data_IF_980491549949
#
_entry.id   IF_980491549949
#
_cell.length_a   1.000
_cell.length_b   1.000
_cell.length_c   1.000
_cell.angle_alpha   90.00
_cell.angle_beta   90.00
_cell.angle_gamma   90.00
#
_symmetry.space_group_name_H-M   'P 1'
#
loop_
_entity.id
_entity.type
_entity.pdbx_description
1 polymer ?
#
# COMPACT_ATOMS: atom_id res chain seq x y z
N UNK A 1 -27.61 32.99 -41.96
CA UNK A 1 -28.09 31.45 -41.23
C UNK A 1 -26.89 30.85 -41.18
N UNK A 2 -26.31 30.67 -40.13
CA UNK A 2 -26.20 30.53 -38.86
C UNK A 2 -24.74 31.06 -38.39
N UNK A 3 -24.50 31.49 -37.14
CA UNK A 3 -23.28 31.33 -36.90
C UNK A 3 -22.87 30.20 -35.67
N UNK A 4 -22.04 29.56 -35.61
CA UNK A 4 -21.79 28.69 -34.55
C UNK A 4 -20.59 29.41 -33.69
N UNK A 5 -21.16 29.74 -32.64
CA UNK A 5 -20.63 30.20 -31.22
C UNK A 5 -20.03 28.87 -30.81
N UNK A 6 -19.55 28.24 -30.74
CA UNK A 6 -18.64 26.85 -29.80
C UNK A 6 -17.89 27.59 -28.36
N UNK A 7 -18.20 27.93 -27.08
CA UNK A 7 -18.00 28.69 -26.24
C UNK A 7 -16.59 27.13 -25.68
N UNK A 8 -15.29 27.74 -26.22
CA UNK A 8 -14.12 27.08 -25.53
C UNK A 8 -14.05 27.26 -24.33
N UNK A 9 -14.64 27.00 -23.14
CA UNK A 9 -14.28 27.22 -21.76
C UNK A 9 -12.78 26.83 -21.59
N UNK A 10 -12.57 27.67 -20.89
CA UNK A 10 -10.75 27.80 -20.86
C UNK A 10 -10.74 26.60 -19.89
N UNK A 11 -9.46 26.15 -20.42
CA UNK A 11 -8.91 24.80 -19.45
C UNK A 11 -8.69 25.06 -17.92
N UNK A 12 -8.32 26.29 -17.43
CA UNK A 12 -7.49 27.01 -16.49
C UNK A 12 -9.11 26.99 -15.49
N UNK A 13 -10.58 27.38 -15.75
CA UNK A 13 -11.37 27.39 -14.95
C UNK A 13 -12.08 25.94 -14.58
N UNK A 14 -11.86 24.95 -15.67
CA UNK A 14 -12.17 23.58 -15.46
C UNK A 14 -11.22 23.44 -14.20
N UNK A 15 -10.08 23.28 -13.92
CA UNK A 15 -9.01 23.09 -12.66
C UNK A 15 -9.36 23.64 -11.70
N UNK A 16 -10.12 25.01 -11.42
CA UNK A 16 -10.52 25.92 -10.74
C UNK A 16 -11.44 25.44 -9.78
N UNK A 17 -12.59 25.25 -10.52
CA UNK A 17 -13.85 24.32 -9.74
C UNK A 17 -13.85 22.77 -9.64
N UNK A 18 -12.78 21.95 -10.09
CA UNK A 18 -12.30 20.77 -9.54
C UNK A 18 -11.52 20.89 -8.14
N UNK A 19 -10.66 21.47 -8.07
CA UNK A 19 -9.96 22.65 -6.74
C UNK A 19 -11.03 22.62 -5.69
N UNK A 20 -12.16 23.65 -5.69
CA UNK A 20 -13.33 23.80 -4.69
C UNK A 20 -14.03 22.54 -4.35
N UNK A 21 -14.49 21.61 -5.62
CA UNK A 21 -15.17 20.98 -5.06
C UNK A 21 -14.68 19.79 -4.28
N UNK A 22 -13.07 19.47 -4.49
CA UNK A 22 -12.23 18.66 -3.50
C UNK A 22 -11.89 19.29 -2.81
N UNK A 23 -11.68 20.60 -2.67
CA UNK A 23 -11.93 21.48 -1.19
C UNK A 23 -12.81 20.81 -0.17
N UNK A 24 -13.96 20.97 -0.84
CA UNK A 24 -15.02 20.88 0.00
C UNK A 24 -15.13 19.40 0.19
N UNK A 25 -15.08 18.48 -0.15
CA UNK A 25 -14.63 17.04 0.01
C UNK A 25 -13.40 16.52 1.04
N UNK A 26 -12.45 17.33 1.02
CA UNK A 26 -11.57 17.40 2.17
C UNK A 26 -11.98 17.58 3.52
N UNK A 27 -12.45 18.65 3.61
CA UNK A 27 -13.12 19.38 4.69
C UNK A 27 -13.98 18.85 4.87
N UNK A 28 -14.72 18.28 4.64
CA UNK A 28 -16.33 17.60 5.18
C UNK A 28 -15.93 15.89 5.71
N UNK A 29 -14.72 15.46 5.15
CA UNK A 29 -14.03 14.13 5.55
C UNK A 29 -12.96 14.48 7.05
N UNK A 30 -12.81 15.69 6.97
CA UNK A 30 -11.48 15.87 8.49
C UNK A 30 -12.42 16.29 9.39
N UNK A 31 -13.82 16.89 9.23
CA UNK A 31 -15.01 17.22 10.59
C UNK A 31 -15.10 16.09 11.03
N UNK A 32 -15.25 14.91 10.18
CA UNK A 32 -16.16 13.54 10.49
C UNK A 32 -14.50 12.44 11.75
N UNK A 33 -13.64 12.91 11.01
CA UNK A 33 -12.87 12.19 11.91
C UNK A 33 -12.92 12.80 13.18
N UNK A 34 -12.84 14.23 13.49
CA UNK A 34 -12.52 15.09 14.77
C UNK A 34 -13.71 14.96 15.58
N UNK A 35 -14.85 14.96 15.11
CA UNK A 35 -16.10 14.29 15.65
C UNK A 35 -16.24 12.67 16.18
N UNK A 36 -15.46 11.77 15.92
CA UNK A 36 -15.37 10.26 16.85
C UNK A 36 -14.09 10.43 17.66
N UNK A 37 -12.88 11.04 17.52
CA UNK A 37 -12.03 11.49 18.53
C UNK A 37 -12.86 11.83 19.50
N UNK A 38 -13.52 12.72 19.77
CA UNK A 38 -13.64 13.45 20.92
C UNK A 38 -14.66 12.31 22.00
N UNK A 39 -15.44 11.21 21.42
CA UNK A 39 -15.91 10.14 21.69
C UNK A 39 -14.96 9.25 23.16
N UNK A 40 -14.12 9.14 22.47
CA UNK A 40 -12.65 8.32 22.75
C UNK A 40 -12.33 8.38 24.16
N UNK A 41 -11.87 10.07 24.66
CA UNK A 41 -11.68 10.74 25.50
C UNK A 41 -11.83 10.86 26.95
N UNK A 42 -13.88 10.61 26.44
CA UNK A 42 -14.27 10.63 27.84
C UNK A 42 -15.02 8.96 28.48
N UNK A 43 -14.36 8.61 28.69
CA UNK A 43 -13.95 7.21 29.35
C UNK A 43 -13.41 7.43 30.55
N UNK A 44 -14.34 7.35 31.80
CA UNK A 44 -13.62 7.68 33.62
C UNK A 44 -12.67 6.42 33.39
N UNK A 45 -11.78 7.10 33.51
CA UNK A 45 -10.30 6.35 34.05
C UNK A 45 -11.26 5.59 35.91
N UNK A 46 -11.29 4.75 35.65
CA UNK A 46 -11.02 3.78 37.26
C UNK A 46 -10.25 4.35 37.95
N UNK A 47 -10.11 4.55 39.39
CA UNK A 47 -8.48 4.98 39.68
C UNK A 47 -7.98 3.83 40.51
N UNK A 48 -7.00 3.97 40.48
CA UNK A 48 -6.16 1.97 40.53
C UNK A 48 -5.77 2.73 41.78
N UNK A 49 -6.60 3.10 43.15
CA UNK A 49 -6.25 2.86 44.33
C UNK A 49 -7.15 2.34 44.99
N UNK A 50 -6.66 1.51 46.14
CA UNK A 50 -7.20 0.64 47.05
C UNK A 50 -7.47 -0.90 46.25
N UNK A 51 -7.04 -1.63 46.91
CA UNK A 51 -6.79 -2.20 48.32
C UNK A 51 -5.51 -3.02 48.72
N UNK A 52 -4.52 -2.73 49.40
CA UNK A 52 -3.48 -3.95 50.02
C UNK A 52 -4.31 -4.35 51.18
N UNK A 53 -4.84 -5.16 51.50
CA UNK A 53 -5.15 -5.93 52.88
C UNK A 53 -5.41 -7.32 52.68
N UNK A 54 -4.60 -8.08 53.41
CA UNK A 54 -4.23 -9.14 52.92
C UNK A 54 -5.45 -10.37 53.83
N UNK A 55 -5.75 -11.03 52.59
CA UNK A 55 -6.65 -12.35 53.69
C UNK A 55 -5.97 -13.91 52.72
N UNK A 56 -5.36 -14.70 53.20
CA UNK A 56 -4.85 -15.86 52.86
C UNK A 56 -6.42 -16.29 52.50
N UNK A 57 -6.31 -17.29 50.80
CA UNK A 57 -7.05 -17.71 50.68
C UNK A 57 -6.17 -18.94 49.87
N UNK A 58 -6.56 -20.16 50.33
CA UNK A 58 -5.80 -21.63 49.95
C UNK A 58 -6.06 -21.63 48.41
N UNK A 59 -4.94 -22.07 47.92
CA UNK A 59 -4.99 -22.78 46.23
C UNK A 59 -6.01 -23.80 45.92
N UNK A 60 -7.10 -23.85 45.61
CA UNK A 60 -7.09 -24.92 45.30
C UNK A 60 -6.63 -25.99 43.96
N UNK A 61 -6.07 -27.36 44.09
CA UNK A 61 -5.80 -28.10 43.16
C UNK A 61 -6.54 -27.11 41.36
N UNK A 62 -5.51 -27.64 40.85
CA UNK A 62 -6.02 -27.63 39.06
C UNK A 62 -6.07 -29.06 38.84
N UNK A 63 -6.96 -29.93 39.40
CA UNK A 63 -7.54 -31.06 38.43
C UNK A 63 -8.18 -30.57 36.73
N UNK A 64 -8.21 -31.21 36.17
CA UNK A 64 -8.62 -30.84 34.70
C UNK A 64 -10.23 -30.80 34.78
N UNK A 65 -10.55 -29.78 34.15
CA UNK A 65 -12.20 -29.83 34.08
C UNK A 65 -12.29 -30.54 32.60
N UNK A 66 -12.65 -32.15 32.49
CA UNK A 66 -13.66 -32.58 31.81
C UNK A 66 -14.90 -31.89 31.90
N UNK A 67 -15.24 -30.85 30.50
CA UNK A 67 -16.34 -30.71 30.51
C UNK A 67 -17.10 -31.85 30.58
N UNK A 68 -18.11 -32.26 31.45
CA UNK A 68 -19.36 -33.15 32.07
C UNK A 68 -20.35 -32.01 31.11
N UNK A 69 -21.37 -32.06 29.67
CA UNK A 69 -22.12 -31.58 29.50
C UNK A 69 -23.08 -32.69 30.02
N UNK A 70 -24.03 -31.93 31.03
CA UNK A 70 -25.11 -32.63 31.34
C UNK A 70 -26.26 -32.56 30.12
N UNK A 71 -25.96 -33.98 29.68
CA UNK A 71 -27.34 -34.34 28.93
C UNK A 71 -28.75 -34.18 29.77
N UNK A 72 -29.72 -33.27 28.59
CA UNK A 72 -30.91 -33.85 29.17
C UNK A 72 -31.75 -34.86 29.04
N UNK A 73 -32.20 -35.52 30.06
CA UNK A 73 -32.88 -36.54 30.26
C UNK A 73 -34.10 -36.43 29.70
N UNK A 74 -34.52 -36.22 28.30
CA UNK A 74 -35.68 -36.47 27.87
C UNK A 74 -35.87 -37.89 27.31
N UNK A 75 -36.34 -38.80 28.04
CA UNK A 75 -36.56 -40.42 27.41
C UNK A 75 -37.40 -39.91 26.66
N UNK A 76 -37.07 -39.79 25.03
CA UNK A 76 -37.77 -40.21 23.80
C UNK A 76 -37.04 -41.27 23.23
N UNK A 77 -37.26 -42.89 23.71
CA UNK A 77 -36.80 -44.06 22.89
C UNK A 77 -36.52 -43.32 21.40
N UNK A 78 -34.81 -43.55 21.12
CA UNK A 78 -34.39 -43.50 19.80
C UNK A 78 -34.69 -44.89 19.36
N UNK A 79 -35.76 -45.12 18.84
CA UNK A 79 -36.62 -46.08 18.04
C UNK A 79 -35.40 -46.02 17.16
N UNK A 80 -34.50 -47.55 17.41
CA UNK A 80 -33.69 -48.13 16.73
C UNK A 80 -34.36 -48.65 15.28
N UNK A 81 -34.65 -47.61 14.07
CA UNK A 81 -35.51 -47.42 13.45
C UNK A 81 -34.59 -48.71 12.61
N UNK A 82 -35.17 -50.16 12.64
CA UNK A 82 -34.49 -50.93 11.68
C UNK A 82 -33.93 -50.47 10.08
N UNK A 83 -32.59 -51.12 10.30
CA UNK A 83 -31.47 -50.38 9.12
C UNK A 83 -31.85 -51.43 8.01
N UNK A 84 -33.07 -52.21 7.25
CA UNK A 84 -32.55 -53.17 6.47
C UNK A 84 -33.59 -52.76 5.25
N UNK A 85 -34.40 -51.64 5.08
CA UNK A 85 -35.34 -51.36 3.73
C UNK A 85 -34.94 -50.25 3.33
N UNK A 86 -33.55 -49.46 2.94
CA UNK A 86 -33.22 -48.49 2.39
C UNK A 86 -32.97 -47.99 1.39
N UNK A 87 -32.87 -47.29 0.79
CA UNK A 87 -33.05 -47.28 -0.73
C UNK A 87 -31.64 -46.65 -0.78
N UNK A 88 -30.76 -46.96 -1.84
CA UNK A 88 -28.91 -46.56 -1.96
C UNK A 88 -28.58 -45.45 -2.85
N UNK A 89 -29.05 -44.55 -2.28
CA UNK A 89 -28.83 -42.87 -3.06
C UNK A 89 -27.36 -42.23 -3.44
N UNK A 90 -26.34 -42.96 -3.19
CA UNK A 90 -24.61 -42.87 -2.67
C UNK A 90 -24.38 -42.68 -4.32
N UNK A 91 -25.08 -42.93 -5.64
CA UNK A 91 -24.60 -42.72 -7.05
C UNK A 91 -25.50 -41.80 -7.12
N UNK A 92 -26.33 -41.68 -6.97
CA UNK A 92 -27.33 -40.20 -7.16
C UNK A 92 -26.44 -39.07 -6.65
N UNK A 93 -26.11 -39.08 -5.09
CA UNK A 93 -25.65 -37.80 -4.21
C UNK A 93 -23.84 -37.75 -5.41
N UNK A 94 -23.13 -38.70 -5.84
CA UNK A 94 -22.13 -38.75 -6.65
C UNK A 94 -22.45 -37.80 -8.09
N UNK A 95 -23.48 -38.87 -8.68
CA UNK A 95 -23.85 -37.67 -9.68
C UNK A 95 -24.00 -36.66 -9.83
N UNK A 96 -25.02 -36.11 -8.96
CA UNK A 96 -25.46 -34.56 -8.37
C UNK A 96 -24.13 -33.76 -7.94
N UNK A 97 -23.29 -34.62 -7.17
CA UNK A 97 -22.26 -33.80 -6.85
C UNK A 97 -21.11 -33.18 -8.21
N UNK A 98 -20.72 -34.38 -9.23
CA UNK A 98 -20.41 -34.43 -9.93
C UNK A 98 -20.86 -33.10 -11.82
N UNK A 99 -22.23 -32.92 -11.35
CA UNK A 99 -22.84 -32.13 -12.09
C UNK A 99 -23.02 -30.77 -11.46
N UNK A 100 -23.32 -30.69 -10.13
CA UNK A 100 -22.81 -29.41 -10.08
C UNK A 100 -21.99 -28.76 -9.41
N UNK A 101 -21.06 -29.35 -10.09
CA UNK A 101 -19.30 -28.63 -10.00
C UNK A 101 -19.26 -28.59 -8.06
N UNK A 102 -20.07 -29.33 -7.11
CA UNK A 102 -19.63 -29.50 -5.93
C UNK A 102 -19.01 -30.88 -5.13
N UNK A 103 -19.03 -30.42 -3.52
CA UNK A 103 -18.51 -31.61 -2.79
C UNK A 103 -19.74 -32.52 -2.44
N UNK A 104 -19.74 -33.89 -2.35
CA UNK A 104 -21.07 -34.56 -1.91
C UNK A 104 -21.36 -33.80 -0.42
N UNK A 105 -21.27 -33.57 0.15
CA UNK A 105 -21.30 -32.74 1.49
C UNK A 105 -22.22 -31.56 1.29
N UNK A 106 -22.14 -30.57 -0.06
CA UNK A 106 -23.09 -29.79 -0.14
C UNK A 106 -24.62 -30.42 -0.83
N UNK A 107 -24.65 -31.35 -1.39
CA UNK A 107 -25.01 -32.05 -1.87
C UNK A 107 -26.57 -32.18 -1.12
N UNK A 108 -27.84 -31.57 -1.08
CA UNK A 108 -28.88 -32.12 -0.12
C UNK A 108 -30.04 -32.94 -0.77
N UNK A 109 -30.69 -33.79 -0.57
CA UNK A 109 -31.20 -34.89 -1.21
C UNK A 109 -32.88 -34.72 -0.51
N UNK A 110 -33.87 -34.36 -1.23
CA UNK A 110 -35.39 -34.42 -0.43
C UNK A 110 -35.24 -36.02 -0.37
N UNK A 111 -35.62 -36.05 1.69
CA UNK A 111 -35.74 -37.46 1.93
C UNK A 111 -37.32 -37.80 1.78
N UNK A 112 -38.12 -37.04 0.83
CA UNK A 112 -39.65 -37.07 0.81
C UNK A 112 -39.63 -38.32 -0.72
N UNK A 113 -39.10 -37.20 -1.16
CA UNK A 113 -39.01 -38.38 -2.79
C UNK A 113 -37.93 -38.80 -3.52
N UNK A 114 -37.50 -39.86 -2.54
CA UNK A 114 -36.51 -40.86 -2.31
C UNK A 114 -36.86 -41.82 -3.88
N UNK A 115 -37.98 -42.15 -4.20
CA UNK A 115 -38.70 -43.17 -5.03
C UNK A 115 -38.29 -42.48 -6.59
N UNK A 116 -38.09 -41.38 -6.33
CA UNK A 116 -37.80 -40.48 -7.51
C UNK A 116 -36.52 -40.28 -7.71
N UNK A 117 -35.91 -39.94 -7.37
CA UNK A 117 -34.20 -39.69 -7.07
C UNK A 117 -33.34 -41.02 -7.26
N UNK A 118 -34.03 -42.23 -6.95
CA UNK A 118 -33.61 -43.43 -6.80
C UNK A 118 -33.98 -44.06 -8.22
N UNK A 119 -34.92 -43.23 -9.25
CA UNK A 119 -35.17 -43.85 -10.69
C UNK A 119 -34.07 -43.01 -11.69
N UNK A 120 -32.90 -41.80 -10.92
CA UNK A 120 -32.20 -41.15 -11.88
C UNK A 120 -31.27 -41.58 -11.81
N UNK A 121 -30.65 -42.27 -12.86
CA UNK A 121 -29.32 -43.07 -13.38
C UNK A 121 -28.61 -42.06 -14.05
N UNK A 122 -28.77 -41.61 -15.09
CA UNK A 122 -27.98 -40.30 -15.83
C UNK A 122 -27.88 -39.12 -15.14
N UNK A 123 -26.72 -38.41 -15.51
CA UNK A 123 -26.33 -36.71 -15.34
C UNK A 123 -27.53 -36.26 -16.08
N UNK A 124 -28.05 -36.49 -17.26
CA UNK A 124 -29.39 -35.49 -17.54
C UNK A 124 -30.81 -35.54 -16.73
N UNK A 125 -30.97 -36.52 -16.14
CA UNK A 125 -32.14 -36.29 -15.29
C UNK A 125 -31.83 -36.11 -13.48
N UNK A 126 -30.47 -36.05 -13.43
CA UNK A 126 -30.04 -35.12 -12.04
C UNK A 126 -30.19 -34.04 -12.36
N UNK A 127 -29.90 -33.26 -13.18
CA UNK A 127 -30.08 -32.29 -13.66
C UNK A 127 -31.22 -31.54 -13.80
N UNK A 128 -32.29 -32.31 -14.16
CA UNK A 128 -33.73 -32.12 -14.47
C UNK A 128 -34.02 -31.92 -12.66
N UNK A 129 -33.98 -33.18 -11.66
CA UNK A 129 -33.92 -32.86 -10.66
C UNK A 129 -33.19 -31.95 -9.47
N UNK A 130 -32.48 -31.05 -9.89
CA UNK A 130 -31.72 -30.18 -9.60
C UNK A 130 -32.72 -28.80 -10.21
N UNK A 131 -33.16 -29.00 -11.08
CA UNK A 131 -34.26 -27.67 -11.61
C UNK A 131 -35.49 -27.47 -11.01
N UNK A 132 -36.35 -28.76 -10.83
CA UNK A 132 -37.49 -29.39 -10.26
C UNK A 132 -36.90 -29.16 -8.49
N UNK A 133 -35.85 -28.44 -8.13
CA UNK A 133 -35.78 -28.57 -6.67
C UNK A 133 -35.59 -29.55 -5.70
N UNK A 134 -35.89 -30.89 -6.19
CA UNK A 134 -35.50 -32.55 -5.35
C UNK A 134 -34.31 -32.47 -4.84
N UNK A 135 -33.07 -31.92 -5.59
CA UNK A 135 -31.77 -31.98 -5.54
C UNK A 135 -31.26 -30.69 -5.29
N UNK A 136 -30.81 -30.24 -3.64
CA UNK A 136 -30.23 -28.27 -3.85
C UNK A 136 -29.28 -28.39 -3.30
N UNK A 137 -28.22 -27.51 -3.89
CA UNK A 137 -26.77 -27.22 -3.40
C UNK A 137 -26.83 -26.22 -2.49
N UNK A 138 -26.30 -26.90 -1.03
CA UNK A 138 -26.20 -26.11 0.20
C UNK A 138 -25.11 -24.99 0.06
N UNK A 139 -25.79 -24.08 1.09
CA UNK A 139 -24.45 -22.66 0.72
C UNK A 139 -23.14 -23.05 1.14
N UNK A 140 -22.51 -22.37 1.22
CA UNK A 140 -21.09 -22.72 1.56
C UNK A 140 -21.67 -21.77 3.19
N UNK A 141 -20.37 -22.73 4.51
CA UNK A 141 -20.60 -22.38 5.52
C UNK A 141 -19.81 -21.02 5.61
N UNK A 142 -20.89 -20.44 6.49
CA UNK A 142 -19.77 -19.00 6.57
C UNK A 142 -18.96 -18.52 7.23
N UNK A 143 -17.15 -18.20 6.76
CA UNK A 143 -16.23 -17.47 7.77
C UNK A 143 -16.38 -16.35 7.63
N UNK A 144 -16.55 -15.79 8.47
CA UNK A 144 -16.39 -14.48 8.68
C UNK A 144 -15.07 -14.35 8.92
N UNK A 145 -14.36 -12.91 8.22
CA UNK A 145 -13.63 -12.36 8.30
C UNK A 145 -13.44 -10.69 9.66
N UNK A 146 -14.72 -11.20 10.32
CA UNK A 146 -14.66 -9.46 10.75
C UNK A 146 -13.56 -9.36 11.92
N UNK A 147 -13.24 -10.45 12.60
CA UNK A 147 -12.57 -10.57 13.75
C UNK A 147 -11.26 -10.37 12.82
N UNK A 148 -10.28 -10.63 12.07
CA UNK A 148 -9.00 -10.73 11.50
C UNK A 148 -8.76 -9.12 10.78
N UNK A 149 -9.57 -9.19 10.18
CA UNK A 149 -9.68 -7.54 9.83
C UNK A 149 -9.67 -6.32 10.66
N UNK A 150 -10.22 -6.63 11.59
CA UNK A 150 -10.47 -5.93 13.16
C UNK A 150 -8.53 -5.47 13.65
N UNK A 151 -8.54 -7.22 13.61
CA UNK A 151 -6.99 -7.51 14.34
C UNK A 151 -6.01 -6.73 13.35
N UNK A 152 -5.92 -6.72 11.61
CA UNK A 152 -4.66 -6.24 11.11
C UNK A 152 -5.15 -4.46 10.89
N UNK A 153 -6.07 -4.18 11.58
CA UNK A 153 -6.46 -2.34 11.50
C UNK A 153 -5.64 -2.20 12.68
N UNK A 154 -5.65 -3.04 13.90
CA UNK A 154 -5.16 -2.98 15.11
C UNK A 154 -3.45 -2.98 15.04
N UNK A 155 -3.29 -4.17 14.12
CA UNK A 155 -2.01 -4.18 13.85
C UNK A 155 -1.35 -3.17 12.82
N UNK A 156 -1.93 -2.60 12.17
CA UNK A 156 -1.45 -1.66 11.36
C UNK A 156 -1.36 -0.13 12.52
N UNK A 157 -1.98 0.19 13.35
CA UNK A 157 -2.33 1.14 14.34
C UNK A 157 -0.91 0.57 15.06
N UNK A 158 -0.40 -0.06 15.22
CA UNK A 158 0.87 -0.18 15.69
C UNK A 158 0.79 -1.52 16.93
N UNK A 159 -0.26 -1.82 17.30
CA UNK A 159 -0.66 -3.02 18.56
C UNK A 159 -0.52 -4.14 18.10
N UNK A 160 -0.05 -5.39 19.04
CA UNK A 160 0.20 -6.49 18.92
C UNK A 160 1.65 -6.09 18.60
N UNK A 161 2.61 -5.74 18.78
CA UNK A 161 4.16 -5.70 18.12
C UNK A 161 5.09 -5.69 18.97
N UNK A 162 4.83 -5.64 19.93
CA UNK A 162 5.76 -5.88 21.27
C UNK A 162 6.80 -7.19 21.16
N UNK A 163 7.92 -7.01 22.10
CA UNK A 163 8.61 -8.07 22.22
C UNK A 163 8.11 -9.92 22.71
N UNK A 164 7.33 -9.54 23.24
CA UNK A 164 6.23 -11.12 23.73
C UNK A 164 5.73 -11.70 23.03
N UNK A 165 4.94 -11.05 21.58
CA UNK A 165 4.60 -11.37 20.66
C UNK A 165 5.43 -11.53 19.37
N UNK A 166 6.73 -11.69 19.16
CA UNK A 166 7.66 -11.70 18.18
C UNK A 166 8.47 -12.93 18.33
N UNK A 167 8.50 -14.16 17.76
CA UNK A 167 8.63 -15.53 17.98
C UNK A 167 9.72 -15.97 16.83
N UNK A 168 10.29 -14.75 16.07
CA UNK A 168 11.30 -15.28 15.41
C UNK A 168 12.54 -13.97 15.11
N UNK A 169 13.54 -14.02 14.52
CA UNK A 169 14.85 -13.31 14.16
C UNK A 169 14.42 -11.86 13.99
N UNK A 170 15.22 -11.12 14.18
CA UNK A 170 15.02 -9.16 13.27
C UNK A 170 15.23 -9.73 11.89
N UNK A 171 16.02 -10.69 11.08
CA UNK A 171 16.45 -10.81 10.18
C UNK A 171 15.18 -11.68 9.76
N UNK A 172 14.73 -12.65 9.92
CA UNK A 172 13.90 -13.59 9.20
C UNK A 172 12.14 -12.63 9.30
N UNK A 173 12.00 -11.73 9.96
CA UNK A 173 10.79 -10.65 10.05
C UNK A 173 10.86 -9.84 8.69
N UNK A 174 12.15 -8.85 8.35
CA UNK A 174 12.35 -8.07 7.84
C UNK A 174 13.71 -8.59 7.70
N UNK A 175 14.42 -9.13 6.44
CA UNK A 175 15.59 -9.30 5.86
C UNK A 175 16.24 -8.39 5.45
N UNK A 176 17.58 -8.23 5.95
CA UNK A 176 18.20 -6.82 5.73
C UNK A 176 18.71 -6.32 4.40
N UNK A 177 18.65 -7.89 3.72
CA UNK A 177 19.09 -7.28 1.85
C UNK A 177 17.95 -6.63 1.60
N UNK A 178 16.79 -6.94 1.88
CA UNK A 178 15.27 -6.79 1.37
C UNK A 178 15.68 -5.00 1.58
N UNK A 179 15.52 -4.66 3.02
CA UNK A 179 16.12 -3.19 3.47
C UNK A 179 17.16 -2.39 2.19
N UNK A 180 18.53 -2.81 2.33
CA UNK A 180 19.28 -2.45 1.32
C UNK A 180 18.98 -1.96 0.26
N UNK A 181 18.21 -3.39 -0.86
CA UNK A 181 17.72 -3.19 -1.92
C UNK A 181 16.41 -1.96 -2.14
N UNK A 182 15.81 -1.50 -1.08
CA UNK A 182 14.57 -1.06 -1.05
C UNK A 182 15.21 0.54 -1.06
N UNK A 183 16.42 0.67 0.18
CA UNK A 183 16.84 1.89 0.39
C UNK A 183 17.67 2.74 -1.26
N UNK A 184 18.51 1.87 -1.65
CA UNK A 184 19.37 1.40 -2.71
C UNK A 184 18.18 2.06 -4.34
N UNK A 185 17.71 1.28 -4.28
CA UNK A 185 16.25 1.64 -5.21
C UNK A 185 15.79 3.07 -5.38
N UNK A 186 15.20 3.34 -3.90
CA UNK A 186 14.52 4.53 -3.96
C UNK A 186 15.69 5.85 -4.03
N UNK A 187 16.92 5.62 -3.52
CA UNK A 187 18.17 6.71 -4.22
C UNK A 187 18.61 6.79 -5.59
N UNK A 188 18.44 5.81 -6.26
CA UNK A 188 18.88 5.66 -7.69
C UNK A 188 17.94 6.54 -8.40
N UNK A 189 16.59 5.78 -8.18
CA UNK A 189 15.19 6.03 -8.72
C UNK A 189 15.26 8.19 -8.61
N UNK A 190 15.65 8.18 -7.35
CA UNK A 190 15.43 9.92 -7.16
C UNK A 190 16.73 10.46 -8.19
N UNK A 191 17.57 9.61 -8.30
CA UNK A 191 18.78 10.52 -9.24
C UNK A 191 18.34 10.36 -10.65
N UNK A 192 17.89 9.21 -11.04
CA UNK A 192 17.85 9.14 -12.17
C UNK A 192 16.62 10.54 -12.26
N UNK A 193 15.50 10.48 -12.12
CA UNK A 193 14.21 11.79 -12.11
C UNK A 193 15.11 12.84 -11.80
N UNK A 194 16.17 13.65 -10.99
CA UNK A 194 16.41 14.34 -10.87
C UNK A 194 17.54 14.90 -12.22
N UNK A 195 18.26 13.45 -12.97
CA UNK A 195 18.66 14.24 -14.12
C UNK A 195 18.18 14.36 -15.38
N UNK A 196 16.74 13.34 -15.50
CA UNK A 196 15.75 13.55 -15.94
C UNK A 196 15.14 15.32 -16.34
N UNK A 197 14.97 15.42 -15.43
CA UNK A 197 14.55 16.90 -14.78
C UNK A 197 15.99 18.15 -15.19
N UNK A 198 16.94 17.72 -15.26
CA UNK A 198 17.54 18.97 -15.51
C UNK A 198 18.20 19.31 -14.29
N UNK A 199 17.95 18.84 -13.00
CA UNK A 199 18.36 19.29 -11.72
C UNK A 199 19.57 18.73 -11.49
N UNK A 200 20.17 17.79 -11.62
CA UNK A 200 22.11 17.55 -11.97
C UNK A 200 22.13 16.97 -13.12
N UNK A 201 23.61 17.80 -13.10
CA UNK A 201 24.12 17.46 -14.40
C UNK A 201 24.77 15.89 -14.38
N UNK A 202 25.20 15.49 -15.54
CA UNK A 202 25.71 13.54 -15.80
C UNK A 202 27.07 13.23 -15.06
N UNK A 203 27.80 14.34 -14.93
CA UNK A 203 28.91 14.20 -14.10
C UNK A 203 28.61 14.03 -12.46
N UNK A 204 27.55 14.91 -11.71
CA UNK A 204 27.51 14.72 -10.61
C UNK A 204 26.77 13.60 -9.88
N UNK A 205 25.54 13.40 -11.43
CA UNK A 205 25.10 11.72 -11.16
C UNK A 205 25.91 10.86 -10.90
N UNK A 206 27.04 11.12 -11.71
CA UNK A 206 28.00 9.53 -11.79
C UNK A 206 28.40 9.20 -10.92
N UNK A 207 29.12 10.40 -10.15
CA UNK A 207 29.82 10.06 -8.62
C UNK A 207 28.93 10.08 -7.48
N UNK A 208 27.49 10.56 -7.49
CA UNK A 208 26.15 10.46 -6.32
C UNK A 208 25.74 8.76 -6.76
N UNK A 209 25.82 8.52 -8.03
CA UNK A 209 25.68 7.00 -7.77
C UNK A 209 25.98 6.06 -7.71
N UNK A 210 27.77 5.86 -7.17
CA UNK A 210 28.98 5.51 -6.63
C UNK A 210 28.75 5.55 -5.18
N UNK A 211 28.83 6.72 -4.57
CA UNK A 211 28.38 7.00 -3.76
C UNK A 211 26.94 6.81 -2.41
N UNK A 212 26.13 6.63 -3.28
CA UNK A 212 25.22 6.05 -3.12
C UNK A 212 24.93 4.11 -2.99
N UNK A 213 25.65 4.32 -3.61
CA UNK A 213 26.18 2.26 -3.70
C UNK A 213 27.02 1.86 -2.46
N UNK A 214 28.39 3.09 -2.08
CA UNK A 214 29.00 2.89 -0.85
C UNK A 214 28.35 3.29 0.58
N UNK A 215 26.74 3.17 0.77
CA UNK A 215 26.06 3.75 1.51
C UNK A 215 26.57 5.20 2.59
N UNK A 216 27.05 5.73 2.16
CA UNK A 216 27.31 7.52 2.49
C UNK A 216 25.89 7.92 2.38
N UNK A 217 25.20 7.70 1.99
CA UNK A 217 23.33 8.25 2.18
C UNK A 217 22.62 7.02 3.04
N UNK A 218 22.03 7.44 3.84
CA UNK A 218 21.00 6.81 4.82
C UNK A 218 19.60 6.72 4.06
N UNK A 219 19.46 8.01 3.79
CA UNK A 219 17.62 7.89 3.62
C UNK A 219 17.97 8.83 2.28
N UNK A 220 16.98 8.90 1.79
CA UNK A 220 16.34 10.05 0.00
C UNK A 220 16.74 11.33 0.82
N UNK A 221 16.25 11.98 2.16
CA UNK A 221 16.23 13.06 2.20
C UNK A 221 18.33 13.75 2.50
N UNK A 222 18.99 12.55 3.32
CA UNK A 222 20.33 13.13 3.24
C UNK A 222 20.99 13.16 1.85
N UNK A 223 20.38 12.64 0.66
CA UNK A 223 20.91 12.39 -0.68
C UNK A 223 20.94 13.60 -0.99
N UNK A 224 18.98 14.67 -1.15
CA UNK A 224 18.68 15.82 -1.39
C UNK A 224 19.54 16.86 -0.72
N UNK A 225 20.09 16.64 0.76
CA UNK A 225 20.68 17.66 1.42
C UNK A 225 21.86 17.96 0.98
N UNK A 226 22.84 16.80 0.69
CA UNK A 226 24.23 16.83 -0.31
C UNK A 226 24.08 17.44 -1.48
N UNK A 227 23.08 17.20 -2.23
CA UNK A 227 22.76 17.49 -3.67
C UNK A 227 22.52 19.59 -3.77
N UNK A 228 21.88 19.62 -2.87
CA UNK A 228 21.18 21.12 -2.48
C UNK A 228 22.88 21.70 -2.28
N UNK A 229 23.73 21.15 -1.26
CA UNK A 229 24.61 21.90 -0.68
C UNK A 229 26.15 21.94 -2.09
N UNK A 230 26.64 20.54 -2.44
CA UNK A 230 27.06 20.47 -4.25
C UNK A 230 26.43 21.56 -4.86
N UNK A 231 24.94 21.59 -5.02
CA UNK A 231 24.91 23.00 -6.23
C UNK A 231 24.97 24.27 -5.32
N UNK A 232 25.01 24.43 -4.41
CA UNK A 232 25.40 25.74 -3.80
C UNK A 232 27.30 26.05 -3.74
N UNK A 233 27.84 25.28 -3.71
CA UNK A 233 29.25 25.35 -3.63
C UNK A 233 29.47 25.31 -5.21
N UNK A 234 28.91 24.64 -6.01
CA UNK A 234 28.97 24.72 -7.58
C UNK A 234 28.57 26.25 -8.18
N UNK A 235 27.51 26.78 -7.89
CA UNK A 235 26.81 27.84 -7.88
C UNK A 235 27.99 29.15 -7.91
N UNK A 236 28.64 29.10 -6.46
CA UNK A 236 29.42 29.84 -6.11
C UNK A 236 30.66 30.23 -6.80
N UNK A 237 31.59 29.22 -6.85
CA UNK A 237 32.31 28.66 -7.63
C UNK A 237 32.71 29.33 -8.65
N UNK A 238 31.19 28.62 -10.01
CA UNK A 238 31.05 29.40 -11.25
C UNK A 238 30.77 30.89 -11.23
N UNK A 239 30.44 31.87 -9.98
CA UNK A 239 30.48 33.40 -9.67
C UNK A 239 31.45 34.00 -9.74
N UNK A 240 32.51 32.99 -8.90
CA UNK A 240 33.82 33.44 -8.75
C UNK A 240 34.61 33.83 -9.87
N UNK A 241 34.31 32.51 -10.91
CA UNK A 241 35.11 32.01 -12.15
C UNK A 241 34.77 33.41 -13.05
N UNK A 242 33.30 33.45 -13.45
CA UNK A 242 32.33 34.39 -14.32
C UNK A 242 33.17 35.85 -14.14
N UNK A 243 32.79 36.18 -12.74
CA UNK A 243 34.12 37.61 -12.32
C UNK A 243 35.19 37.72 -12.83
N UNK A 244 36.11 36.85 -12.23
CA UNK A 244 37.55 36.56 -13.02
C UNK A 244 37.95 36.44 -14.32
N UNK A 245 36.96 35.79 -15.40
CA UNK A 245 36.82 36.08 -16.47
C UNK A 245 36.39 37.05 -17.41
N UNK A 246 35.76 37.65 -16.53
CA UNK A 246 34.85 39.09 -17.15
C UNK A 246 36.29 40.26 -16.91
N UNK A 247 36.70 40.45 -15.89
CA UNK A 247 38.00 40.88 -15.48
C UNK A 247 39.26 40.82 -16.64
N UNK A 248 39.43 39.24 -16.60
CA UNK A 248 40.32 39.08 -17.84
C UNK A 248 40.38 39.59 -19.50
N UNK A 249 38.81 39.69 -19.75
CA UNK A 249 38.26 39.89 -20.94
C UNK A 249 38.42 41.57 -20.61
N UNK A 250 37.70 42.00 -20.00
CA UNK A 250 37.76 43.55 -19.55
C UNK A 250 39.38 44.11 -19.78
N UNK A 251 40.20 43.43 -19.12
CA UNK A 251 41.84 43.68 -19.13
C UNK A 251 42.18 43.55 -20.54
N UNK A 252 42.27 42.34 -21.88
CA UNK A 252 42.70 41.71 -22.92
C UNK A 252 41.79 42.83 -23.99
N UNK A 253 40.29 43.01 -23.88
CA UNK A 253 39.84 44.17 -24.86
C UNK A 253 40.48 45.16 -24.98
N UNK A 254 40.78 45.83 -23.47
CA UNK A 254 41.27 47.35 -23.20
C UNK A 254 42.89 47.54 -23.90
N UNK A 255 43.84 45.60 -24.07
CA UNK A 255 45.35 45.85 -24.32
C UNK A 255 44.71 45.71 -26.27
N UNK A 256 43.80 44.84 -26.89
CA UNK A 256 43.71 45.11 -27.94
C UNK A 256 43.20 46.54 -28.62
N UNK A 257 42.58 47.37 -28.01
CA UNK A 257 41.85 48.48 -28.23
C UNK A 257 43.23 49.98 -28.35
N UNK A 258 44.04 49.46 -27.11
CA UNK A 258 45.55 49.99 -27.34
C UNK A 258 46.65 49.89 -28.85
N UNK A 259 46.34 48.61 -28.98
CA UNK A 259 47.33 48.33 -30.09
C UNK A 259 46.34 48.63 -31.04
N UNK A 260 45.24 48.52 -31.10
CA UNK A 260 44.51 48.86 -32.46
C UNK A 260 44.87 50.66 -32.37
N UNK A 261 44.71 51.33 -31.36
CA UNK A 261 45.54 53.44 -31.63
C UNK A 261 46.59 53.18 -31.90
N UNK A 262 47.34 52.35 -31.59
CA UNK A 262 48.94 51.93 -32.05
C UNK A 262 49.14 52.16 -33.56
N UNK A 263 48.53 50.90 -34.09
CA UNK A 263 48.88 50.50 -35.41
C UNK A 263 48.48 51.61 -36.51
N UNK A 264 47.19 51.90 -36.01
CA UNK A 264 46.35 53.20 -36.71
C UNK A 264 47.41 54.31 -36.47
N UNK A 265 47.79 55.10 -35.49
CA UNK A 265 48.55 55.90 -35.46
C UNK A 265 49.63 55.53 -36.40
N UNK A 266 50.33 54.64 -36.37
CA UNK A 266 51.80 53.84 -37.29
C UNK A 266 51.22 54.32 -38.96
N UNK A 267 49.90 53.25 -39.23
CA UNK A 267 49.42 53.97 -40.28
C UNK A 267 49.30 54.72 -41.11
N UNK A 268 48.92 56.19 -40.53
CA UNK A 268 48.75 57.21 -40.29
C UNK A 268 50.23 58.13 -40.83
N UNK A 269 50.98 57.67 -39.89
CA UNK A 269 52.00 58.53 -40.15
C UNK A 269 53.06 58.05 -41.18
N UNK A 270 52.79 56.73 -41.64
CA UNK A 270 53.16 56.01 -43.61
C UNK A 270 52.57 56.71 -44.41
N UNK A 271 50.88 56.96 -44.22
CA UNK A 271 50.41 57.71 -45.07
C UNK A 271 50.49 58.63 -45.52
N UNK A 272 50.93 59.87 -44.51
CA UNK A 272 51.16 60.90 -44.75
C UNK A 272 52.78 61.51 -45.78
N UNK A 273 53.87 60.47 -45.53
CA UNK A 273 55.01 60.69 -46.15
C UNK A 273 54.75 59.93 -47.89
N UNK A 274 53.52 58.94 -48.54
CA UNK A 274 53.50 59.25 -49.98
C UNK A 274 52.93 59.93 -50.44
N UNK A 275 52.35 61.40 -49.61
CA UNK A 275 52.08 62.60 -50.68
C UNK A 275 52.73 63.64 -50.93
#
# INVERSE_FOLDING_TARGET
MFAENTDHLNDNDVHRKTNEILGIYRYRKEKRIDEQSKDIDNRPTRDRHDIHKGTEFALPDRSPAICMHRRPSNGSVIKFFDVSKRVNLRTQKRLASSVLGCGKNKIWLDPNEVSEISNANSRMTIRKLVSDGLIIRKPATMHSRSRARELNLARRIGRHRGFGKRKGTADARMPEQVLWMRRLRVLRRLLVKYRASGKIDKHLYHELYHLAKGNTFKHKRALVEHIHRAKAEQAREKQLKDEMDAKRAKTKAARERKLERQTAKRQAILGEDEE
#
